data_IF_982939986418
#
_entry.id   IF_982939986418
#
_cell.length_a   1.000
_cell.length_b   1.000
_cell.length_c   1.000
_cell.angle_alpha   90.00
_cell.angle_beta   90.00
_cell.angle_gamma   90.00
#
_symmetry.space_group_name_H-M   'P 1'
#
loop_
_entity.id
_entity.type
_entity.pdbx_description
1 polymer ?
#
# COMPACT_ATOMS: atom_id res chain seq x y z
N UNK A 1 -6.07 -18.99 -0.38
CA UNK A 1 -7.81 -18.86 -0.21
C UNK A 1 -8.12 -19.12 1.30
N UNK A 2 -8.54 -18.03 2.14
CA UNK A 2 -9.07 -18.60 3.58
C UNK A 2 -9.09 -16.99 3.77
N UNK A 3 -10.29 -16.83 4.04
CA UNK A 3 -10.94 -15.46 4.55
C UNK A 3 -10.47 -14.78 5.73
N UNK A 4 -10.11 -13.71 6.46
CA UNK A 4 -9.67 -13.34 7.26
C UNK A 4 -10.91 -12.70 8.48
N UNK A 5 -10.85 -12.94 9.35
CA UNK A 5 -11.88 -13.15 10.47
C UNK A 5 -12.07 -11.82 10.40
N UNK A 6 -13.09 -10.60 10.43
CA UNK A 6 -13.46 -9.45 11.02
C UNK A 6 -13.60 -9.65 12.41
N UNK A 7 -13.32 -8.87 13.21
CA UNK A 7 -13.38 -8.97 14.96
C UNK A 7 -14.39 -7.81 14.88
N UNK A 8 -15.65 -7.97 15.37
CA UNK A 8 -16.46 -6.66 16.02
C UNK A 8 -15.46 -5.58 16.61
N UNK A 9 -16.14 -4.16 16.55
CA UNK A 9 -15.46 -3.05 17.33
C UNK A 9 -15.70 -3.61 18.89
N UNK A 10 -14.78 -3.80 19.56
CA UNK A 10 -14.21 -3.70 20.97
C UNK A 10 -14.69 -2.57 21.53
N UNK A 11 -15.85 -2.43 22.17
CA UNK A 11 -16.31 -1.32 23.05
C UNK A 11 -15.02 -1.09 24.09
N UNK A 12 -14.43 0.02 23.67
CA UNK A 12 -13.37 0.53 24.95
C UNK A 12 -14.28 1.08 26.15
N UNK A 13 -14.40 0.90 27.32
CA UNK A 13 -14.86 1.73 28.44
C UNK A 13 -13.41 2.49 28.94
N UNK A 14 -13.68 3.86 28.54
CA UNK A 14 -13.29 4.92 29.06
C UNK A 14 -13.07 5.09 30.58
N UNK A 15 -12.16 3.98 31.30
CA UNK A 15 -12.07 4.28 32.58
C UNK A 15 -10.56 5.16 32.70
N UNK A 16 -10.96 6.44 33.13
CA UNK A 16 -9.38 7.33 33.28
C UNK A 16 -9.48 8.46 33.33
N UNK A 17 -10.67 9.59 34.79
CA UNK A 17 -9.86 10.33 35.03
C UNK A 17 -10.91 10.29 36.70
N UNK A 18 -10.78 9.96 37.89
CA UNK A 18 -11.11 10.08 38.68
C UNK A 18 -10.61 11.38 39.39
N UNK A 19 -11.19 12.35 39.04
CA UNK A 19 -10.78 14.00 39.79
C UNK A 19 -11.39 13.63 41.27
N UNK A 20 -10.39 13.40 42.07
CA UNK A 20 -10.59 13.46 43.76
C UNK A 20 -11.69 14.63 43.89
N UNK A 21 -12.36 15.08 43.71
CA UNK A 21 -13.08 15.98 44.45
C UNK A 21 -13.48 15.64 45.61
N UNK A 22 -12.38 16.67 46.41
CA UNK A 22 -12.06 16.62 48.11
C UNK A 22 -13.46 16.99 48.52
N UNK A 23 -14.13 16.06 49.32
CA UNK A 23 -15.20 16.36 50.20
C UNK A 23 -14.94 17.69 51.62
N UNK A 24 -14.93 18.15 50.84
CA UNK A 24 -14.92 19.78 52.36
C UNK A 24 -15.63 19.71 52.78
N UNK A 25 -16.75 18.65 53.91
CA UNK A 25 -17.57 18.83 54.57
C UNK A 25 -17.71 20.32 55.50
N UNK A 26 -18.15 21.81 54.45
CA UNK A 26 -18.76 22.85 54.84
C UNK A 26 -20.03 22.49 55.36
N UNK A 27 -20.40 22.52 56.67
CA UNK A 27 -21.63 23.02 57.42
C UNK A 27 -22.00 24.59 56.59
N UNK A 28 -22.68 24.15 55.52
CA UNK A 28 -23.18 26.03 55.14
C UNK A 28 -24.53 25.37 55.24
N UNK A 29 -24.95 26.32 56.48
CA UNK A 29 -26.32 26.77 56.64
C UNK A 29 -27.21 26.77 55.56
N UNK A 30 -28.58 26.88 55.28
CA UNK A 30 -29.23 26.46 54.03
C UNK A 30 -29.43 27.47 53.57
N UNK A 31 -28.77 27.43 52.16
CA UNK A 31 -28.61 28.72 51.64
C UNK A 31 -29.93 28.69 50.69
N UNK A 32 -30.64 29.23 51.10
CA UNK A 32 -32.39 29.29 50.16
C UNK A 32 -31.99 28.93 48.63
N UNK A 33 -32.22 27.90 48.36
CA UNK A 33 -31.88 27.82 46.78
C UNK A 33 -32.78 28.46 46.20
N UNK A 34 -32.19 29.19 44.99
CA UNK A 34 -32.07 30.30 43.91
C UNK A 34 -33.07 29.46 43.18
N UNK A 35 -34.48 30.52 42.69
CA UNK A 35 -35.16 30.02 41.58
C UNK A 35 -34.38 29.37 40.42
N UNK A 36 -35.02 28.08 39.70
CA UNK A 36 -33.94 28.23 38.65
C UNK A 36 -35.09 27.31 37.32
N UNK A 37 -34.54 27.32 36.52
CA UNK A 37 -35.58 26.59 35.38
C UNK A 37 -34.79 25.62 34.03
N UNK A 38 -35.09 24.66 33.83
CA UNK A 38 -34.59 23.76 33.20
C UNK A 38 -35.80 23.15 31.82
N UNK A 39 -34.92 23.10 30.35
CA UNK A 39 -35.73 22.12 29.61
C UNK A 39 -35.20 20.54 29.52
N UNK A 40 -36.70 19.87 29.71
CA UNK A 40 -36.70 18.65 29.65
C UNK A 40 -37.58 17.77 29.01
N UNK A 41 -36.94 17.62 27.62
CA UNK A 41 -35.51 16.86 27.61
C UNK A 41 -34.83 18.55 27.04
N UNK A 42 -33.22 18.29 27.34
CA UNK A 42 -32.79 19.34 27.04
C UNK A 42 -32.86 19.79 25.21
N UNK A 43 -33.30 19.06 24.44
CA UNK A 43 -33.11 18.87 23.23
C UNK A 43 -34.51 17.93 22.36
N UNK A 44 -35.36 18.51 21.94
CA UNK A 44 -36.10 18.14 21.00
C UNK A 44 -36.32 17.43 19.65
N UNK A 45 -36.69 16.80 18.96
CA UNK A 45 -37.50 17.01 17.84
C UNK A 45 -38.82 17.40 17.66
N UNK A 46 -38.51 18.04 16.14
CA UNK A 46 -39.82 19.11 15.69
C UNK A 46 -41.15 18.00 15.91
N UNK A 47 -42.19 18.52 16.43
CA UNK A 47 -43.37 17.58 16.79
C UNK A 47 -43.51 17.03 18.13
N UNK A 48 -42.66 16.99 18.78
CA UNK A 48 -42.21 16.59 20.07
C UNK A 48 -42.92 17.58 21.41
N UNK A 49 -42.92 17.22 22.32
CA UNK A 49 -42.99 17.95 23.21
C UNK A 49 -41.64 18.23 24.33
N UNK A 50 -41.23 19.34 24.66
CA UNK A 50 -40.55 19.73 26.24
C UNK A 50 -41.27 20.58 27.30
N UNK A 51 -40.97 19.98 28.10
CA UNK A 51 -41.19 21.01 29.74
C UNK A 51 -40.27 21.56 30.09
N UNK A 52 -40.55 23.04 30.32
CA UNK A 52 -39.97 24.00 31.22
C UNK A 52 -40.01 23.92 32.31
N UNK A 53 -39.15 23.16 33.08
CA UNK A 53 -39.41 22.69 34.53
C UNK A 53 -39.21 23.89 35.58
N UNK A 54 -39.84 23.82 36.29
CA UNK A 54 -39.49 25.14 37.20
C UNK A 54 -38.98 24.84 38.52
N UNK A 55 -37.90 25.13 39.46
CA UNK A 55 -37.82 24.71 40.35
C UNK A 55 -37.41 25.82 41.76
N UNK A 56 -37.70 25.32 42.76
CA UNK A 56 -37.18 26.14 44.13
C UNK A 56 -37.77 27.24 44.28
N UNK A 57 -39.66 27.79 43.56
CA UNK A 57 -39.75 28.76 43.70
C UNK A 57 -40.45 28.99 45.32
N UNK A 58 -40.36 30.55 45.41
CA UNK A 58 -40.71 30.93 46.29
C UNK A 58 -42.32 30.22 47.17
N UNK A 59 -41.87 30.40 48.40
CA UNK A 59 -43.47 29.86 49.01
C UNK A 59 -44.60 30.69 49.03
N UNK A 60 -43.93 32.13 49.18
CA UNK A 60 -45.16 33.50 48.86
C UNK A 60 -45.37 33.94 47.76
N UNK A 61 -45.55 32.94 46.59
CA UNK A 61 -45.63 33.30 45.25
C UNK A 61 -47.12 34.07 45.14
N UNK A 62 -46.93 35.68 44.19
CA UNK A 62 -48.57 36.24 43.45
C UNK A 62 -48.85 35.82 42.53
N UNK A 63 -47.53 35.82 41.50
CA UNK A 63 -48.26 35.70 40.09
C UNK A 63 -46.76 35.11 39.58
N UNK A 64 -47.06 34.02 38.34
CA UNK A 64 -45.49 33.62 37.44
C UNK A 64 -46.06 33.93 36.07
N UNK A 65 -45.25 34.27 35.06
CA UNK A 65 -45.64 34.80 33.87
C UNK A 65 -44.23 34.24 32.67
N UNK A 66 -44.66 33.30 31.89
CA UNK A 66 -43.61 32.95 31.06
C UNK A 66 -43.52 33.88 29.66
N UNK A 67 -42.53 34.35 29.89
CA UNK A 67 -42.40 35.11 28.26
C UNK A 67 -41.15 34.30 27.07
N UNK A 68 -41.41 34.33 25.34
CA UNK A 68 -40.70 33.99 24.73
C UNK A 68 -39.71 34.93 24.40
N UNK A 69 -38.49 35.05 25.16
CA UNK A 69 -37.52 36.56 24.85
C UNK A 69 -36.63 36.83 25.79
N UNK A 70 -35.91 37.39 26.00
CA UNK A 70 -35.22 38.13 27.03
C UNK A 70 -35.94 39.20 27.48
N UNK A 71 -37.30 39.91 27.72
CA UNK A 71 -37.67 40.88 28.00
C UNK A 71 -38.93 40.66 28.18
N UNK A 72 -39.46 41.17 29.39
CA UNK A 72 -40.79 41.19 29.71
C UNK A 72 -41.47 42.16 28.88
N UNK A 73 -41.99 41.73 27.42
CA UNK A 73 -42.78 43.34 26.91
C UNK A 73 -43.94 42.35 26.64
N UNK A 74 -45.28 43.03 26.63
CA UNK A 74 -46.38 42.11 26.49
C UNK A 74 -46.71 41.07 25.24
N UNK A 75 -45.68 41.77 23.69
CA UNK A 75 -45.19 41.27 22.54
C UNK A 75 -44.85 39.79 22.56
N UNK A 76 -43.95 39.39 24.06
CA UNK A 76 -43.70 38.06 24.08
C UNK A 76 -44.02 37.43 25.25
N UNK A 77 -45.18 38.04 25.75
CA UNK A 77 -46.13 37.19 26.77
C UNK A 77 -46.68 35.81 26.16
N UNK A 78 -46.09 34.54 26.94
CA UNK A 78 -46.87 33.41 26.41
C UNK A 78 -48.35 33.13 27.42
N UNK A 79 -48.08 33.53 28.77
CA UNK A 79 -49.06 33.07 29.57
C UNK A 79 -48.85 33.45 30.91
N UNK A 80 -49.83 34.18 31.35
CA UNK A 80 -49.55 34.30 33.01
C UNK A 80 -50.66 33.35 33.93
N UNK A 81 -50.40 33.27 35.19
CA UNK A 81 -51.25 33.01 36.24
C UNK A 81 -50.89 33.95 37.55
N UNK A 82 -52.01 34.37 38.17
CA UNK A 82 -52.13 35.23 39.13
C UNK A 82 -52.44 33.95 40.25
N UNK A 83 -51.93 34.12 41.51
CA UNK A 83 -52.28 32.93 42.53
C UNK A 83 -53.55 33.36 43.20
N UNK A 84 -53.78 34.43 43.63
CA UNK A 84 -54.75 35.05 44.62
C UNK A 84 -56.02 34.95 43.78
N UNK A 85 -56.33 35.28 42.65
CA UNK A 85 -57.37 35.64 41.39
C UNK A 85 -57.44 33.84 40.71
N UNK A 86 -56.63 32.54 41.34
CA UNK A 86 -56.63 31.71 40.37
C UNK A 86 -56.61 31.99 39.33
N UNK A 87 -56.51 33.26 38.02
CA UNK A 87 -56.69 33.22 36.92
C UNK A 87 -55.35 33.27 35.88
N UNK A 88 -55.67 32.54 35.35
CA UNK A 88 -54.48 32.31 34.21
C UNK A 88 -55.01 33.21 33.04
N UNK A 89 -54.17 34.34 32.86
CA UNK A 89 -54.53 34.76 30.91
C UNK A 89 -53.13 34.73 29.90
N UNK A 90 -54.26 34.17 28.39
CA UNK A 90 -53.36 34.21 28.06
C UNK A 90 -52.22 35.42 27.10
N UNK A 91 -51.60 35.55 27.08
CA UNK A 91 -50.92 36.51 25.98
C UNK A 91 -50.79 36.29 24.51
N UNK A 92 -50.01 37.26 24.12
CA UNK A 92 -49.72 37.54 22.45
C UNK A 92 -49.18 35.88 21.69
N UNK A 93 -48.20 35.23 22.16
CA UNK A 93 -47.72 34.55 21.45
C UNK A 93 -48.35 33.05 21.92
N UNK A 94 -49.86 32.79 22.82
CA UNK A 94 -50.27 31.74 23.41
C UNK A 94 -50.66 30.97 21.69
N UNK A 95 -50.52 30.07 21.81
CA UNK A 95 -51.23 29.00 20.51
C UNK A 95 -51.98 28.20 20.91
N UNK A 96 -51.80 27.70 22.31
CA UNK A 96 -52.94 26.58 22.33
C UNK A 96 -52.43 25.48 22.77
N UNK A 97 -51.22 25.36 21.91
CA UNK A 97 -50.13 24.45 22.57
C UNK A 97 -49.51 24.01 23.69
N UNK A 98 -49.79 25.30 24.79
CA UNK A 98 -48.90 25.40 25.69
C UNK A 98 -49.85 25.52 27.12
N UNK A 99 -49.40 24.46 27.92
CA UNK A 99 -49.98 23.97 29.22
C UNK A 99 -48.97 24.92 30.38
N UNK A 100 -49.95 25.22 31.35
CA UNK A 100 -49.23 25.51 32.52
C UNK A 100 -49.58 25.09 33.53
N UNK A 101 -48.89 24.79 34.13
CA UNK A 101 -48.84 23.81 35.96
C UNK A 101 -48.70 24.64 36.78
N UNK A 102 -49.69 24.09 38.25
CA UNK A 102 -49.67 24.90 39.19
C UNK A 102 -48.48 25.05 39.51
N UNK A 103 -46.86 24.50 39.61
CA UNK A 103 -45.83 24.46 39.71
C UNK A 103 -45.32 25.50 39.35
N UNK A 104 -45.65 26.26 38.45
CA UNK A 104 -45.32 27.60 37.42
C UNK A 104 -44.49 26.64 36.29
N UNK A 105 -44.57 25.18 36.11
CA UNK A 105 -43.57 24.43 35.23
C UNK A 105 -44.63 24.82 33.52
N UNK A 106 -44.17 25.12 32.58
CA UNK A 106 -44.55 25.04 31.55
C UNK A 106 -43.79 24.14 30.37
N UNK A 107 -45.18 23.00 29.97
CA UNK A 107 -45.39 22.41 28.76
C UNK A 107 -45.47 23.28 27.34
N UNK A 108 -44.26 23.19 26.35
CA UNK A 108 -44.66 23.55 24.93
C UNK A 108 -44.98 21.80 24.30
N UNK A 109 -46.01 21.77 23.55
CA UNK A 109 -46.66 20.34 22.96
C UNK A 109 -46.00 20.59 21.35
N UNK A 110 -45.83 19.74 20.85
CA UNK A 110 -45.71 19.77 19.27
C UNK A 110 -44.64 21.61 18.72
N UNK A 111 -43.70 20.97 19.19
CA UNK A 111 -42.87 22.49 18.81
C UNK A 111 -42.58 22.30 17.78
N UNK A 112 -42.56 23.78 17.21
CA UNK A 112 -41.60 23.78 15.43
C UNK A 112 -40.40 24.16 15.27
N UNK A 113 -39.40 24.61 14.52
CA UNK A 113 -38.09 24.78 14.49
C UNK A 113 -38.45 26.42 15.11
N UNK A 114 -39.19 27.00 14.57
CA UNK A 114 -39.29 28.24 14.68
C UNK A 114 -39.56 28.66 16.64
N UNK A 115 -40.15 27.97 17.04
CA UNK A 115 -40.19 27.96 18.70
C UNK A 115 -38.74 27.58 19.63
N UNK A 116 -37.75 27.36 18.67
CA UNK A 116 -36.15 27.51 19.55
C UNK A 116 -35.78 28.74 19.51
N UNK A 117 -35.61 28.63 21.23
CA UNK A 117 -34.94 30.45 21.57
C UNK A 117 -34.59 30.12 23.17
N UNK A 118 -34.60 31.39 23.46
CA UNK A 118 -34.72 31.87 24.79
C UNK A 118 -35.99 31.94 25.27
N UNK A 119 -36.55 31.14 26.72
CA UNK A 119 -37.35 31.56 27.68
C UNK A 119 -37.32 31.51 29.05
N UNK A 120 -38.11 33.14 29.60
CA UNK A 120 -38.15 33.20 30.85
C UNK A 120 -38.91 33.57 31.74
N UNK A 121 -39.03 32.68 32.73
CA UNK A 121 -40.10 32.94 33.96
C UNK A 121 -39.93 33.76 34.84
N UNK A 122 -41.11 34.77 34.53
CA UNK A 122 -40.90 35.96 35.33
C UNK A 122 -41.66 35.73 36.75
N UNK A 123 -41.25 35.96 37.80
CA UNK A 123 -41.67 35.55 39.42
C UNK A 123 -42.02 36.60 39.47
N UNK A 124 -43.17 36.87 40.51
CA UNK A 124 -43.39 37.47 41.23
C UNK A 124 -43.93 36.64 42.55
N UNK A 125 -42.98 37.10 44.08
CA UNK A 125 -43.32 37.09 45.03
C UNK A 125 -43.17 38.38 45.71
N UNK A 126 -44.31 38.32 47.00
CA UNK A 126 -44.24 39.42 47.71
C UNK A 126 -43.02 40.10 47.92
N UNK A 127 -42.10 39.40 48.40
CA UNK A 127 -40.46 39.91 48.77
C UNK A 127 -40.03 40.71 47.67
N UNK A 128 -40.01 40.21 46.46
CA UNK A 128 -39.16 40.37 45.29
C UNK A 128 -40.12 39.97 44.04
N UNK A 129 -39.40 40.48 43.28
CA UNK A 129 -39.51 39.79 41.12
C UNK A 129 -38.16 39.81 41.04
N UNK A 130 -38.27 38.25 40.33
CA UNK A 130 -36.95 37.59 39.78
C UNK A 130 -37.56 37.08 38.39
N UNK A 131 -36.45 36.81 37.70
CA UNK A 131 -36.50 35.95 36.18
C UNK A 131 -35.38 35.24 36.09
N UNK A 132 -35.91 34.19 35.26
CA UNK A 132 -35.06 32.67 35.21
C UNK A 132 -35.50 32.50 33.98
N UNK A 133 -33.77 31.94 33.25
CA UNK A 133 -34.07 31.91 31.69
C UNK A 133 -33.93 30.60 31.78
N UNK A 134 -34.43 30.00 30.43
CA UNK A 134 -34.02 28.54 29.50
C UNK A 134 -33.82 28.58 28.15
N UNK A 135 -33.14 27.82 27.53
CA UNK A 135 -33.14 27.97 26.58
C UNK A 135 -33.51 26.66 25.85
N UNK A 136 -33.97 26.67 24.91
CA UNK A 136 -35.13 25.20 24.14
C UNK A 136 -34.72 25.29 22.95
N UNK A 137 -34.01 24.03 22.34
CA UNK A 137 -33.61 23.78 21.34
C UNK A 137 -34.52 22.66 20.59
N UNK A 138 -35.00 22.54 19.89
CA UNK A 138 -35.61 21.97 18.86
C UNK A 138 -34.77 21.85 17.44
N UNK A 139 -34.76 20.30 16.87
CA UNK A 139 -34.17 19.62 15.88
C UNK A 139 -35.00 19.56 14.88
N UNK A 140 -34.86 19.26 13.33
CA UNK A 140 -35.76 18.33 12.97
C UNK A 140 -35.80 17.18 13.04
N UNK A 141 -36.58 16.74 12.50
CA UNK A 141 -36.60 15.14 11.94
C UNK A 141 -36.29 15.04 10.92
N UNK A 142 -35.06 14.27 10.92
CA UNK A 142 -34.27 13.85 9.83
C UNK A 142 -34.64 12.38 9.43
N UNK A 143 -34.46 12.40 8.08
CA UNK A 143 -34.92 11.23 7.25
C UNK A 143 -33.67 10.55 6.60
N UNK A 144 -33.63 9.00 6.12
CA UNK A 144 -32.67 9.10 5.11
C UNK A 144 -32.02 9.97 4.09
N UNK A 145 -31.21 10.23 3.75
CA UNK A 145 -30.47 11.41 3.04
C UNK A 145 -30.35 10.57 1.74
N UNK A 146 -30.56 11.09 0.37
CA UNK A 146 -30.24 10.38 -1.09
C UNK A 146 -29.15 11.52 -1.53
N UNK A 147 -27.47 10.82 -2.26
CA UNK A 147 -27.05 11.67 -3.34
C UNK A 147 -27.08 11.46 -4.60
N UNK A 148 -27.51 13.06 -4.61
CA UNK A 148 -28.24 13.83 -6.12
C UNK A 148 -26.74 13.56 -7.08
N UNK A 149 -26.14 13.10 -8.05
CA UNK A 149 -24.60 13.84 -8.30
C UNK A 149 -25.10 14.08 -10.17
N UNK A 150 -24.13 14.86 -10.69
CA UNK A 150 -24.14 15.27 -12.02
C UNK A 150 -24.00 14.26 -12.72
N UNK A 151 -22.62 13.18 -12.25
CA UNK A 151 -22.40 12.26 -13.04
C UNK A 151 -22.06 10.75 -11.97
N UNK A 152 -21.77 9.77 -12.93
CA UNK A 152 -21.62 8.65 -12.36
C UNK A 152 -20.28 8.01 -12.37
N UNK A 153 -19.97 8.87 -13.48
CA UNK A 153 -18.31 8.31 -14.28
C UNK A 153 -17.78 9.38 -15.09
N UNK A 154 -16.43 9.72 -14.30
CA UNK A 154 -15.59 10.55 -14.67
C UNK A 154 -14.01 10.44 -15.40
N UNK A 155 -13.50 11.09 -16.34
CA UNK A 155 -11.95 11.20 -16.97
C UNK A 155 -11.44 11.28 -16.00
N UNK A 156 -10.31 10.64 -15.87
CA UNK A 156 -9.51 11.16 -14.66
C UNK A 156 -8.43 12.60 -15.23
N UNK A 157 -8.67 13.92 -14.52
CA UNK A 157 -7.70 14.70 -14.27
C UNK A 157 -8.52 15.73 -15.63
N UNK A 158 -9.24 15.16 -15.99
CA UNK A 158 -10.71 16.30 -17.30
C UNK A 158 -11.77 16.86 -16.35
N UNK A 159 -12.53 16.02 -15.81
CA UNK A 159 -13.54 15.63 -15.74
C UNK A 159 -13.96 16.39 -13.91
N UNK A 160 -14.81 17.42 -13.33
CA UNK A 160 -15.10 17.67 -12.04
C UNK A 160 -16.74 17.11 -11.79
N UNK A 161 -16.60 16.51 -10.41
CA UNK A 161 -17.86 15.80 -10.17
C UNK A 161 -18.54 16.61 -8.91
N UNK A 162 -19.35 17.14 -9.29
CA UNK A 162 -20.45 17.71 -7.66
C UNK A 162 -21.57 16.10 -7.05
N UNK A 163 -21.68 15.86 -5.73
CA UNK A 163 -22.45 15.58 -5.51
C UNK A 163 -22.88 16.11 -4.28
N UNK A 164 -24.44 16.05 -4.51
CA UNK A 164 -25.22 17.34 -3.16
C UNK A 164 -26.05 15.92 -2.45
N UNK A 165 -26.20 15.76 -0.90
CA UNK A 165 -26.83 15.42 -0.14
C UNK A 165 -28.09 15.71 0.18
N UNK A 166 -29.38 15.24 -0.34
CA UNK A 166 -30.32 15.49 -0.40
C UNK A 166 -31.12 14.84 0.63
N UNK A 167 -32.72 15.58 1.16
CA UNK A 167 -32.83 17.10 1.21
C UNK A 167 -31.59 17.69 2.17
N UNK A 168 -31.58 18.82 2.23
CA UNK A 168 -31.43 19.74 2.86
C UNK A 168 -32.19 20.25 4.22
N UNK A 169 -31.91 19.85 5.21
CA UNK A 169 -32.41 19.76 6.67
C UNK A 169 -31.94 21.17 7.32
N UNK A 170 -32.34 21.60 8.30
CA UNK A 170 -32.08 22.71 8.93
C UNK A 170 -31.12 22.59 10.10
N UNK A 171 -30.32 23.35 10.50
CA UNK A 171 -29.50 22.77 12.00
C UNK A 171 -28.84 21.77 11.60
N UNK A 172 -28.19 21.32 10.70
CA UNK A 172 -27.93 19.83 10.10
C UNK A 172 -26.55 19.81 9.96
N UNK A 173 -25.67 18.92 10.51
CA UNK A 173 -24.22 18.55 9.93
C UNK A 173 -24.44 17.85 8.72
N UNK A 174 -23.59 18.20 7.48
CA UNK A 174 -22.76 16.99 6.75
C UNK A 174 -21.98 16.35 6.81
N UNK A 175 -22.02 15.40 6.65
CA UNK A 175 -20.29 14.72 6.73
C UNK A 175 -20.53 13.71 5.36
N UNK A 176 -19.03 13.83 4.38
CA UNK A 176 -18.96 12.73 3.48
C UNK A 176 -17.84 11.61 4.32
N UNK A 177 -18.19 10.68 3.32
CA UNK A 177 -17.44 9.20 3.20
C UNK A 177 -17.28 8.57 2.28
N UNK A 178 -16.18 8.35 2.19
CA UNK A 178 -15.89 7.53 1.10
C UNK A 178 -14.87 6.01 1.22
N UNK A 179 -15.73 4.85 0.97
CA UNK A 179 -15.56 3.57 0.94
C UNK A 179 -15.58 3.49 2.68
N UNK A 180 -16.54 3.64 2.97
CA UNK A 180 -16.82 3.63 4.81
C UNK A 180 -15.91 4.47 5.55
N UNK A 181 -15.32 5.49 4.58
CA UNK A 181 -14.01 6.46 5.90
C UNK A 181 -14.85 7.74 5.75
N UNK A 182 -14.03 8.80 6.81
CA UNK A 182 -14.94 9.82 6.59
C UNK A 182 -13.42 10.96 5.64
N UNK A 183 -14.23 11.34 4.51
CA UNK A 183 -13.34 11.99 3.26
C UNK A 183 -12.81 13.36 4.16
N UNK A 184 -11.14 13.54 3.68
CA UNK A 184 -10.48 14.19 4.12
C UNK A 184 -10.10 15.01 2.84
N UNK A 185 -10.99 15.99 3.10
CA UNK A 185 -11.03 17.70 2.43
C UNK A 185 -9.19 18.01 2.48
N UNK A 186 -8.84 17.78 0.76
CA UNK A 186 -7.75 18.81 0.69
C UNK A 186 -7.88 19.49 -0.80
N UNK A 187 -7.02 20.02 -1.11
CA UNK A 187 -7.10 20.69 -3.15
C UNK A 187 -8.02 20.41 -3.95
N UNK A 188 -7.97 19.52 -3.97
CA UNK A 188 -8.53 18.88 -4.81
C UNK A 188 -10.39 18.59 -4.65
N UNK A 189 -10.52 18.58 -3.79
CA UNK A 189 -11.63 18.40 -2.99
C UNK A 189 -12.26 19.15 -2.01
N UNK A 190 -13.67 20.17 -2.43
CA UNK A 190 -14.07 21.16 -1.86
C UNK A 190 -15.74 20.61 -1.18
N UNK A 191 -16.01 21.16 -0.44
CA UNK A 191 -17.50 21.28 0.25
C UNK A 191 -18.06 22.59 0.14
N UNK A 192 -19.08 22.41 -0.04
CA UNK A 192 -20.01 23.74 -0.09
C UNK A 192 -20.24 24.28 1.76
N UNK A 193 -20.21 25.48 1.83
CA UNK A 193 -20.67 26.33 2.91
C UNK A 193 -21.19 25.66 4.22
N UNK A 194 -22.41 24.82 3.61
CA UNK A 194 -23.34 23.62 4.55
C UNK A 194 -22.36 22.47 4.86
N UNK A 195 -21.66 22.36 4.25
CA UNK A 195 -20.73 20.92 3.68
C UNK A 195 -21.76 19.84 3.17
N UNK A 196 -23.16 20.35 2.47
CA UNK A 196 -24.13 19.37 1.66
C UNK A 196 -23.97 19.14 0.42
N UNK A 197 -22.93 19.66 -0.16
CA UNK A 197 -21.99 19.27 -1.64
C UNK A 197 -20.59 19.28 -1.57
N UNK A 198 -20.63 17.84 -2.56
CA UNK A 198 -18.98 17.87 -2.08
C UNK A 198 -18.68 18.20 -3.68
N UNK A 199 -17.78 19.06 -4.09
CA UNK A 199 -17.15 18.68 -5.17
C UNK A 199 -15.80 18.00 -5.54
N UNK A 200 -15.54 17.65 -6.06
CA UNK A 200 -14.25 16.38 -6.47
C UNK A 200 -13.61 17.31 -7.94
N UNK A 201 -12.54 18.23 -7.13
CA UNK A 201 -11.79 18.83 -8.69
C UNK A 201 -10.94 17.92 -9.23
N UNK A 202 -10.79 18.23 -10.71
CA UNK A 202 -9.69 17.10 -11.77
C UNK A 202 -9.70 16.20 -10.90
N UNK A 203 -10.72 15.31 -11.00
CA UNK A 203 -10.78 13.57 -10.36
C UNK A 203 -9.46 13.04 -10.44
N UNK A 204 -8.82 12.47 -9.37
CA UNK A 204 -8.32 11.32 -10.03
C UNK A 204 -8.91 10.02 -9.83
N UNK A 205 -8.12 8.92 -10.27
CA UNK A 205 -8.06 7.36 -10.17
C UNK A 205 -8.53 6.90 -8.67
N UNK A 206 -7.93 7.86 -7.68
CA UNK A 206 -7.99 7.52 -6.14
C UNK A 206 -9.70 7.87 -5.82
N UNK A 207 -10.42 8.71 -6.11
CA UNK A 207 -11.48 8.95 -6.09
C UNK A 207 -12.82 8.63 -6.41
N UNK A 208 -12.24 7.06 -7.02
CA UNK A 208 -13.12 5.89 -7.12
C UNK A 208 -13.25 5.16 -6.17
N UNK A 209 -14.99 5.13 -6.23
CA UNK A 209 -15.67 4.37 -4.74
C UNK A 209 -16.73 5.01 -4.62
N UNK A 210 -17.33 4.02 -3.02
CA UNK A 210 -18.58 4.51 -2.59
C UNK A 210 -18.52 5.44 -1.62
N UNK A 211 -19.38 6.87 -2.33
CA UNK A 211 -19.64 7.91 -1.62
C UNK A 211 -20.97 7.56 -0.81
N UNK A 212 -20.90 7.99 0.54
CA UNK A 212 -21.93 8.38 1.68
C UNK A 212 -22.26 9.69 2.07
N UNK A 213 -23.21 10.47 2.42
CA UNK A 213 -23.76 11.47 2.49
C UNK A 213 -24.06 11.09 4.35
N UNK A 214 -23.75 11.91 5.21
CA UNK A 214 -24.27 11.26 6.81
C UNK A 214 -24.71 12.68 7.49
N UNK A 215 -26.19 12.90 7.17
CA UNK A 215 -26.91 13.91 7.75
C UNK A 215 -27.07 13.82 9.56
N UNK A 216 -26.40 15.01 10.69
CA UNK A 216 -27.34 14.56 11.68
C UNK A 216 -26.91 15.61 12.18
N UNK A 217 -27.54 15.71 13.57
CA UNK A 217 -28.02 16.63 14.59
C UNK A 217 -27.58 16.08 15.80
N UNK A 218 -27.31 16.92 16.84
CA UNK A 218 -27.30 15.91 18.56
C UNK A 218 -28.38 15.26 18.82
N UNK A 219 -29.69 15.29 17.72
CA UNK A 219 -30.58 13.64 18.45
C UNK A 219 -30.34 12.53 17.63
N UNK A 220 -29.89 12.51 16.52
CA UNK A 220 -29.60 11.41 15.60
C UNK A 220 -28.79 11.71 14.15
N UNK A 221 -28.07 10.70 13.88
CA UNK A 221 -27.67 10.89 12.32
C UNK A 221 -27.77 9.77 11.28
N UNK A 222 -27.86 10.12 10.21
CA UNK A 222 -28.85 8.70 9.16
C UNK A 222 -27.47 9.01 8.01
N UNK A 223 -27.07 7.96 7.40
CA UNK A 223 -26.61 7.96 6.19
C UNK A 223 -27.31 7.39 4.97
N UNK A 224 -26.72 8.15 4.19
CA UNK A 224 -27.17 7.76 3.06
C UNK A 224 -27.25 6.33 2.44
N UNK A 225 -28.32 5.75 1.41
CA UNK A 225 -27.64 4.86 0.29
C UNK A 225 -26.24 5.47 -0.43
N UNK A 226 -25.17 3.54 -0.79
CA UNK A 226 -24.05 4.64 -1.45
C UNK A 226 -23.83 4.97 -2.75
N UNK A 227 -23.68 5.75 -3.11
CA UNK A 227 -23.47 5.94 -4.60
C UNK A 227 -22.04 5.95 -4.90
N UNK A 228 -21.83 5.39 -6.02
CA UNK A 228 -20.58 4.34 -6.81
C UNK A 228 -20.01 5.66 -7.96
N UNK A 229 -19.20 6.39 -7.24
CA UNK A 229 -18.63 7.18 -8.29
C UNK A 229 -17.50 6.08 -9.37
N UNK A 230 -17.30 5.86 -10.64
CA UNK A 230 -16.45 5.18 -11.23
C UNK A 230 -15.40 6.50 -11.85
N UNK A 231 -14.02 5.96 -12.26
CA UNK A 231 -13.33 6.84 -12.53
C UNK A 231 -12.73 6.22 -13.90
N UNK A 232 -12.82 7.15 -14.96
CA UNK A 232 -11.59 6.05 -15.99
C UNK A 232 -10.43 6.68 -16.04
N UNK A 233 -9.02 5.97 -15.93
CA UNK A 233 -8.00 6.45 -16.38
C UNK A 233 -7.03 5.40 -17.09
N UNK A 234 -5.94 5.57 -17.07
CA UNK A 234 -4.92 4.95 -18.58
C UNK A 234 -5.39 5.37 -19.86
N UNK A 235 -4.47 4.40 -20.71
CA UNK A 235 -3.42 3.96 -20.62
C UNK A 235 -2.50 4.70 -19.73
N UNK A 236 -1.91 3.85 -18.79
CA UNK A 236 -0.49 4.29 -18.20
C UNK A 236 0.52 3.46 -19.01
N UNK A 237 1.82 3.96 -18.88
CA UNK A 237 2.98 3.74 -19.85
C UNK A 237 2.84 2.28 -20.08
N UNK A 238 3.31 1.29 -20.94
CA UNK A 238 3.01 -0.27 -21.23
C UNK A 238 4.70 -0.27 -20.90
N UNK A 239 4.67 -1.63 -20.57
CA UNK A 239 5.84 -2.69 -20.39
C UNK A 239 5.37 -3.65 -20.97
N UNK A 240 6.52 -3.97 -21.78
CA UNK A 240 6.73 -5.36 -22.84
C UNK A 240 7.72 -6.32 -22.18
N UNK A 241 6.79 -7.87 -21.88
CA UNK A 241 7.30 -8.77 -21.33
C UNK A 241 7.57 -9.96 -21.98
N UNK A 242 8.82 -10.89 -22.19
CA UNK A 242 10.08 -10.64 -21.24
C UNK A 242 10.47 -9.35 -21.29
N UNK A 243 11.31 -9.11 -20.25
CA UNK A 243 11.77 -8.03 -20.83
C UNK A 243 13.28 -7.77 -21.45
N UNK A 244 14.14 -9.07 -21.66
CA UNK A 244 15.50 -9.37 -22.53
C UNK A 244 15.14 -9.09 -23.89
N UNK A 245 15.86 -9.14 -24.40
CA UNK A 245 16.12 -8.55 -26.18
C UNK A 245 16.54 -9.20 -26.99
N UNK A 246 17.17 -10.62 -26.72
CA UNK A 246 17.69 -11.43 -26.83
C UNK A 246 17.35 -13.03 -26.98
N UNK A 247 16.76 -13.56 -28.57
CA UNK A 247 16.02 -15.06 -28.53
C UNK A 247 16.70 -15.77 -29.11
N UNK A 248 16.68 -17.37 -29.41
CA UNK A 248 16.88 -18.27 -29.83
C UNK A 248 16.76 -18.46 -31.07
N UNK A 249 17.15 -18.37 -31.88
CA UNK A 249 16.97 -18.90 -33.38
C UNK A 249 16.33 -20.46 -33.68
N UNK A 250 15.19 -21.05 -34.06
CA UNK A 250 14.62 -21.52 -34.63
C UNK A 250 13.46 -22.42 -33.20
N UNK A 251 13.64 -21.38 -32.23
CA UNK A 251 12.66 -21.44 -31.08
C UNK A 251 11.54 -20.46 -31.37
N UNK A 252 10.37 -20.63 -30.19
CA UNK A 252 9.05 -19.90 -30.02
C UNK A 252 9.87 -18.58 -29.05
N UNK A 253 9.02 -17.26 -30.05
CA UNK A 253 9.31 -16.24 -29.13
C UNK A 253 7.75 -15.69 -28.63
N UNK A 254 7.46 -15.17 -27.51
CA UNK A 254 6.73 -14.69 -27.49
C UNK A 254 6.55 -13.42 -26.42
N UNK A 255 5.81 -11.95 -26.67
CA UNK A 255 5.92 -11.09 -26.85
C UNK A 255 4.29 -10.20 -25.36
N UNK A 256 4.68 -10.19 -24.52
CA UNK A 256 3.05 -9.57 -24.08
C UNK A 256 3.39 -8.00 -23.80
N UNK A 257 2.33 -7.22 -23.91
CA UNK A 257 2.12 -5.93 -23.90
C UNK A 257 1.02 -5.94 -22.18
N UNK A 258 1.67 -5.04 -21.62
CA UNK A 258 0.90 -4.88 -20.46
C UNK A 258 1.12 -3.40 -20.30
N UNK A 259 0.03 -2.76 -19.91
CA UNK A 259 -0.64 -1.19 -19.42
C UNK A 259 -2.06 -1.42 -18.04
N UNK A 260 -1.78 -0.50 -17.63
CA UNK A 260 -2.41 -0.20 -16.22
C UNK A 260 -3.71 0.53 -17.01
N UNK A 261 -5.28 0.77 -17.27
CA UNK A 261 -6.22 1.45 -17.30
C UNK A 261 -7.29 0.52 -17.05
N UNK A 262 -8.19 1.59 -17.04
CA UNK A 262 -9.86 1.48 -16.20
C UNK A 262 -10.53 2.24 -17.33
N UNK A 263 -11.25 1.97 -18.29
CA UNK A 263 -11.90 0.37 -18.91
C UNK A 263 -10.42 -0.54 -19.65
N UNK A 264 -10.54 -1.30 -19.73
CA UNK A 264 -9.16 -2.16 -20.31
C UNK A 264 -9.08 -1.50 -21.62
N UNK A 265 -7.70 -1.02 -21.83
CA UNK A 265 -7.14 -0.37 -22.99
C UNK A 265 -7.71 -1.69 -24.57
N UNK A 266 -7.25 -1.08 -25.44
CA UNK A 266 -7.31 -1.38 -26.61
C UNK A 266 -5.41 -1.69 -26.86
N UNK A 267 -4.88 -3.37 -27.41
CA UNK A 267 -3.55 -3.04 -27.72
C UNK A 267 -3.27 -3.87 -29.41
N UNK A 268 -2.22 -3.09 -29.65
CA UNK A 268 -1.97 -3.48 -31.00
C UNK A 268 -0.48 -3.39 -31.43
N UNK A 269 0.25 -4.23 -32.00
CA UNK A 269 1.84 -4.49 -32.36
C UNK A 269 1.61 -3.48 -33.31
N UNK A 270 3.01 -2.85 -33.92
CA UNK A 270 4.07 -2.73 -34.55
C UNK A 270 5.24 -3.10 -35.12
N UNK A 271 5.47 -3.88 -35.90
CA UNK A 271 6.73 -4.75 -36.06
C UNK A 271 7.33 -4.24 -36.91
N UNK A 272 8.75 -3.36 -37.30
CA UNK A 272 9.55 -2.88 -38.33
C UNK A 272 8.62 -1.86 -38.72
N UNK A 273 8.04 -1.12 -38.46
CA UNK A 273 7.20 -0.43 -39.56
C UNK A 273 5.48 -0.77 -39.49
N UNK A 274 5.73 -1.85 -40.11
CA UNK A 274 4.02 -2.48 -40.00
C UNK A 274 3.06 -2.57 -39.10
N UNK A 275 1.91 -2.69 -38.96
CA UNK A 275 1.02 -3.14 -38.43
C UNK A 275 1.38 -4.78 -37.97
N UNK A 276 1.10 -5.19 -37.22
CA UNK A 276 0.95 -6.79 -37.01
C UNK A 276 0.03 -7.52 -36.66
N UNK A 277 -0.87 -6.85 -35.25
CA UNK A 277 -2.19 -7.49 -34.99
C UNK A 277 -2.81 -6.58 -33.98
N UNK A 278 -3.82 -6.61 -33.65
CA UNK A 278 -4.68 -6.01 -32.62
C UNK A 278 -4.90 -6.66 -31.40
N UNK A 279 -3.76 -7.26 -30.83
CA UNK A 279 -3.87 -8.28 -29.61
C UNK A 279 -2.36 -7.86 -28.49
N UNK A 280 -2.96 -8.21 -27.45
CA UNK A 280 -1.90 -7.91 -26.31
C UNK A 280 -1.21 -8.36 -26.44
N UNK A 281 -0.93 -9.59 -26.95
CA UNK A 281 0.14 -11.18 -27.05
C UNK A 281 0.26 -10.96 -28.64
N UNK A 282 1.76 -10.99 -28.50
CA UNK A 282 2.74 -11.85 -30.09
C UNK A 282 3.40 -12.91 -29.89
N UNK A 283 2.94 -14.07 -30.56
CA UNK A 283 3.91 -14.61 -30.55
C UNK A 283 4.43 -15.58 -32.01
N UNK A 284 5.63 -15.45 -32.06
CA UNK A 284 6.13 -16.04 -33.33
C UNK A 284 6.93 -17.72 -33.07
N UNK A 285 6.24 -18.52 -33.84
CA UNK A 285 6.81 -19.99 -33.84
C UNK A 285 8.33 -19.59 -34.65
N UNK A 286 9.25 -20.42 -34.52
CA UNK A 286 10.38 -20.85 -35.11
C UNK A 286 11.29 -19.53 -35.81
N UNK A 287 11.61 -18.48 -34.71
CA UNK A 287 12.01 -17.42 -34.95
C UNK A 287 13.13 -17.89 -36.27
N UNK A 288 13.57 -16.76 -36.98
CA UNK A 288 15.07 -16.58 -37.74
C UNK A 288 15.47 -15.25 -37.76
N UNK A 289 16.46 -15.05 -38.06
CA UNK A 289 17.19 -13.60 -38.15
C UNK A 289 16.52 -12.64 -39.02
N UNK A 290 15.57 -12.80 -39.63
CA UNK A 290 14.42 -11.91 -40.50
C UNK A 290 13.75 -11.15 -39.64
N UNK A 291 13.69 -11.81 -38.31
CA UNK A 291 12.36 -11.08 -36.70
C UNK A 291 12.97 -10.13 -36.14
N UNK A 292 14.19 -10.06 -36.57
CA UNK A 292 15.21 -8.71 -35.79
C UNK A 292 14.83 -7.39 -35.97
N UNK A 293 14.43 -6.64 -35.17
CA UNK A 293 13.98 -5.37 -35.24
C UNK A 293 13.38 -4.58 -33.87
N UNK A 294 12.83 -3.72 -33.92
CA UNK A 294 11.75 -2.74 -33.35
C UNK A 294 10.15 -3.13 -33.14
N UNK A 295 9.81 -3.94 -32.04
CA UNK A 295 8.49 -4.64 -31.02
C UNK A 295 7.73 -3.06 -30.69
N UNK A 296 7.04 -2.27 -31.52
CA UNK A 296 6.22 -1.52 -30.81
C UNK A 296 4.58 -1.70 -30.03
N UNK A 297 4.60 -1.62 -28.93
CA UNK A 297 3.09 -1.91 -28.68
C UNK A 297 2.50 -0.63 -28.45
N UNK A 298 1.22 -0.56 -29.32
CA UNK A 298 0.41 0.64 -28.88
C UNK A 298 -0.93 0.30 -28.33
N UNK A 299 -1.14 1.17 -26.89
CA UNK A 299 -2.06 1.07 -26.31
C UNK A 299 -2.52 2.32 -26.23
N UNK A 300 -4.64 2.09 -26.42
CA UNK A 300 -5.17 3.01 -26.41
C UNK A 300 -6.41 2.77 -25.28
N UNK A 301 -6.78 3.72 -24.89
CA UNK A 301 -8.37 3.80 -23.99
C UNK A 301 -8.81 4.78 -24.69
N UNK A 302 -10.41 4.46 -25.47
CA UNK A 302 -11.41 5.13 -26.14
C UNK A 302 -12.30 5.83 -25.49
N UNK A 303 -12.20 5.23 -23.74
CA UNK A 303 -13.51 5.92 -22.95
C UNK A 303 -12.34 7.56 -22.32
N UNK A 304 -10.79 7.71 -22.37
CA UNK A 304 -10.25 8.52 -21.81
C UNK A 304 -9.52 9.13 -23.18
N UNK A 305 -10.03 8.78 -23.88
CA UNK A 305 -9.04 9.17 -25.24
C UNK A 305 -7.45 9.26 -25.24
N UNK A 306 -7.06 8.48 -24.55
CA UNK A 306 -5.17 8.84 -24.09
C UNK A 306 -4.98 7.42 -24.88
N UNK A 307 -4.02 7.74 -25.32
CA UNK A 307 -3.03 6.75 -25.95
C UNK A 307 -1.34 6.65 -25.30
N UNK A 308 -0.61 5.38 -25.46
CA UNK A 308 0.37 5.21 -25.29
C UNK A 308 1.18 4.65 -25.89
N UNK A 309 2.61 4.32 -25.90
CA UNK A 309 3.37 3.04 -26.57
C UNK A 309 4.92 2.83 -26.22
N UNK A 310 5.23 1.49 -26.14
CA UNK A 310 6.00 1.14 -26.28
C UNK A 310 7.20 0.53 -27.04
N UNK A 311 8.33 1.07 -27.50
CA UNK A 311 9.15 0.23 -28.21
C UNK A 311 10.40 -0.93 -27.64
N UNK A 312 10.44 -1.77 -28.36
CA UNK A 312 11.55 -2.94 -27.59
C UNK A 312 12.28 -3.46 -29.09
N UNK A 313 13.88 -3.83 -28.68
CA UNK A 313 14.28 -4.11 -29.78
C UNK A 313 14.50 -5.71 -29.15
N UNK A 314 13.80 -6.29 -30.55
CA UNK A 314 14.38 -7.93 -30.30
C UNK A 314 15.65 -8.28 -31.16
N UNK A 315 16.35 -9.15 -30.82
CA UNK A 315 17.70 -9.68 -31.93
C UNK A 315 17.48 -11.21 -31.80
N UNK A 316 17.71 -11.91 -32.31
CA UNK A 316 17.43 -13.06 -32.81
C UNK A 316 19.12 -13.45 -32.97
N UNK A 317 19.31 -15.12 -31.97
CA UNK A 317 20.48 -15.33 -31.79
C UNK A 317 20.63 -16.57 -32.32
N UNK A 318 20.97 -17.02 -33.35
CA UNK A 318 21.64 -18.45 -33.99
C UNK A 318 21.96 -19.06 -32.53
N UNK A 319 21.66 -20.68 -32.95
CA UNK A 319 21.62 -21.57 -32.52
C UNK A 319 23.30 -21.74 -32.13
N UNK A 320 23.25 -21.74 -30.96
CA UNK A 320 24.77 -22.37 -30.15
C UNK A 320 25.26 -23.80 -30.43
N UNK A 321 25.92 -24.36 -31.10
CA UNK A 321 26.27 -25.74 -31.27
C UNK A 321 27.45 -26.15 -30.78
N UNK A 322 27.50 -27.32 -30.23
CA UNK A 322 28.44 -27.80 -29.52
C UNK A 322 29.86 -27.62 -30.21
N UNK A 323 31.28 -27.01 -29.88
CA UNK A 323 32.25 -26.92 -30.54
C UNK A 323 32.59 -27.91 -30.26
N UNK A 324 33.72 -28.17 -31.04
CA UNK A 324 34.93 -29.60 -30.96
C UNK A 324 36.01 -29.39 -31.23
N UNK A 325 37.36 -29.62 -30.63
CA UNK A 325 38.57 -28.91 -30.51
C UNK A 325 39.27 -30.08 -31.87
N UNK A 326 39.89 -29.42 -32.45
CA UNK A 326 41.00 -30.41 -33.89
C UNK A 326 42.37 -29.93 -32.98
N UNK A 327 43.04 -31.09 -33.11
CA UNK A 327 44.26 -31.17 -32.72
C UNK A 327 45.19 -32.20 -33.54
N UNK A 328 46.58 -31.63 -34.09
CA UNK A 328 47.43 -32.74 -34.98
C UNK A 328 47.70 -34.42 -34.16
N UNK A 329 47.86 -33.95 -33.14
CA UNK A 329 47.87 -35.66 -32.21
C UNK A 329 48.02 -35.12 -30.86
N UNK A 330 47.20 -36.31 -30.10
CA UNK A 330 47.06 -36.17 -29.01
C UNK A 330 48.16 -36.59 -27.67
N UNK A 331 49.13 -36.70 -28.40
CA UNK A 331 50.25 -37.40 -27.56
C UNK A 331 51.31 -36.73 -28.37
N UNK A 332 52.28 -35.90 -27.37
CA UNK A 332 53.12 -35.03 -28.01
C UNK A 332 54.43 -35.18 -27.21
N UNK A 333 55.94 -35.23 -27.75
CA UNK A 333 56.66 -35.47 -27.22
C UNK A 333 57.37 -34.21 -26.46
N UNK A 334 57.98 -34.22 -25.54
CA UNK A 334 58.40 -32.85 -24.22
C UNK A 334 59.68 -32.06 -25.55
N UNK A 335 59.32 -31.14 -24.82
CA UNK A 335 60.26 -29.93 -25.61
C UNK A 335 59.64 -29.81 -27.24
N UNK A 336 58.47 -30.17 -27.88
CA UNK A 336 57.54 -30.03 -28.88
C UNK A 336 56.99 -28.84 -28.31
N UNK A 337 55.95 -28.73 -30.00
CA UNK A 337 54.50 -27.66 -30.04
C UNK A 337 53.54 -28.61 -30.42
N UNK A 338 52.54 -27.76 -29.31
CA UNK A 338 50.89 -28.25 -30.16
C UNK A 338 50.33 -27.95 -29.98
N UNK A 339 49.16 -27.47 -31.22
CA UNK A 339 48.46 -26.59 -31.98
C UNK A 339 46.88 -27.60 -31.30
N UNK A 340 46.44 -26.63 -30.80
CA UNK A 340 44.79 -26.86 -30.41
C UNK A 340 43.79 -25.62 -30.76
N UNK A 341 43.29 -26.42 -31.82
CA UNK A 341 42.09 -25.02 -32.70
C UNK A 341 40.95 -25.58 -32.28
N UNK A 342 40.12 -24.61 -31.73
CA UNK A 342 38.44 -24.52 -31.31
C UNK A 342 37.60 -24.06 -32.35
N UNK A 343 37.06 -25.63 -33.22
CA UNK A 343 36.30 -25.60 -34.05
C UNK A 343 34.53 -25.15 -33.91
N UNK A 344 34.07 -24.23 -34.10
CA UNK A 344 32.36 -23.44 -33.95
C UNK A 344 32.49 -23.41 -35.20
N UNK A 345 30.72 -23.51 -35.59
CA UNK A 345 29.96 -23.31 -36.45
C UNK A 345 29.52 -21.91 -36.36
N UNK A 346 29.37 -21.00 -35.88
CA UNK A 346 29.01 -19.94 -35.38
C UNK A 346 30.58 -19.06 -35.53
N UNK A 347 30.07 -17.87 -36.66
CA UNK A 347 31.09 -16.80 -36.41
C UNK A 347 31.22 -15.68 -35.01
N UNK A 348 31.96 -14.94 -34.83
CA UNK A 348 31.71 -13.86 -33.81
C UNK A 348 31.32 -14.17 -32.63
N UNK A 349 31.21 -15.57 -32.32
CA UNK A 349 31.55 -16.00 -30.65
C UNK A 349 32.99 -15.96 -30.10
N UNK A 350 32.36 -16.15 -29.00
CA UNK A 350 33.55 -15.52 -27.87
C UNK A 350 34.40 -16.87 -27.26
N UNK A 351 35.32 -17.44 -27.44
CA UNK A 351 35.92 -18.18 -26.95
C UNK A 351 36.95 -17.98 -26.00
N UNK A 352 36.79 -19.41 -25.16
CA UNK A 352 37.86 -19.48 -23.53
C UNK A 352 37.97 -20.73 -23.80
N UNK A 353 39.09 -21.35 -22.77
CA UNK A 353 39.75 -22.55 -23.13
C UNK A 353 40.32 -22.61 -21.46
N UNK A 354 39.82 -24.30 -21.45
CA UNK A 354 39.53 -24.85 -20.00
C UNK A 354 40.70 -25.51 -19.96
N UNK A 355 41.54 -25.72 -18.75
CA UNK A 355 42.34 -27.23 -18.33
C UNK A 355 41.64 -27.85 -17.35
N UNK A 356 41.66 -29.18 -17.02
CA UNK A 356 41.21 -29.80 -16.44
C UNK A 356 39.50 -29.40 -15.37
N UNK A 357 38.52 -28.84 -16.59
CA UNK A 357 37.67 -27.82 -15.58
C UNK A 357 37.82 -27.17 -15.04
N UNK A 358 38.97 -26.22 -15.67
CA UNK A 358 39.23 -24.86 -14.87
C UNK A 358 39.67 -24.14 -15.57
N UNK A 359 39.37 -22.50 -16.00
CA UNK A 359 39.94 -21.81 -16.51
C UNK A 359 41.52 -22.20 -17.12
N UNK A 360 41.96 -21.95 -18.09
CA UNK A 360 43.48 -21.99 -18.78
C UNK A 360 43.72 -21.20 -17.94
N UNK A 361 45.18 -21.15 -17.02
CA UNK A 361 45.81 -20.20 -16.96
C UNK A 361 47.09 -19.64 -18.27
N UNK A 362 47.18 -19.29 -18.76
CA UNK A 362 47.75 -18.78 -19.44
C UNK A 362 49.66 -18.37 -19.31
N UNK A 363 50.67 -19.21 -19.61
CA UNK A 363 51.90 -19.04 -19.41
C UNK A 363 52.90 -17.89 -20.42
N UNK A 364 54.15 -18.49 -20.29
CA UNK A 364 54.79 -17.67 -21.13
C UNK A 364 54.61 -18.55 -22.45
N UNK A 365 55.11 -19.97 -22.03
CA UNK A 365 54.68 -20.80 -23.37
C UNK A 365 53.81 -20.79 -24.16
N UNK A 366 52.27 -20.16 -23.64
CA UNK A 366 51.18 -20.44 -24.27
C UNK A 366 50.38 -19.10 -25.23
N UNK A 367 50.67 -19.07 -26.56
CA UNK A 367 50.17 -18.26 -27.40
C UNK A 367 48.65 -18.52 -28.06
N UNK A 368 48.05 -17.62 -27.64
CA UNK A 368 46.81 -17.34 -27.96
C UNK A 368 46.52 -16.81 -29.34
N UNK A 369 46.02 -17.26 -30.29
CA UNK A 369 46.03 -17.17 -31.95
C UNK A 369 44.07 -16.70 -32.60
N UNK A 370 43.86 -15.96 -33.53
CA UNK A 370 42.47 -15.95 -34.05
C UNK A 370 41.40 -15.65 -33.02
N UNK A 371 41.65 -14.67 -32.67
CA UNK A 371 40.63 -14.61 -30.91
C UNK A 371 40.49 -15.77 -30.04
N UNK A 372 41.58 -15.95 -29.84
CA UNK A 372 41.58 -16.90 -28.59
C UNK A 372 40.90 -18.47 -29.37
N UNK A 373 40.77 -18.87 -30.94
CA UNK A 373 40.36 -20.24 -31.39
C UNK A 373 41.81 -20.82 -31.42
N UNK A 374 42.90 -20.35 -31.37
CA UNK A 374 43.98 -21.56 -31.92
C UNK A 374 44.89 -21.07 -30.23
N UNK A 375 45.12 -22.31 -29.87
CA UNK A 375 45.80 -21.93 -28.41
C UNK A 375 47.35 -23.01 -28.88
N UNK A 376 48.34 -22.87 -28.81
CA UNK A 376 49.81 -23.16 -28.75
C UNK A 376 50.51 -22.99 -28.08
N UNK A 377 50.75 -24.26 -27.51
CA UNK A 377 52.00 -24.74 -26.41
C UNK A 377 53.48 -24.90 -27.22
N UNK A 378 54.45 -23.99 -26.92
CA UNK A 378 55.84 -24.06 -26.96
C UNK A 378 56.82 -23.77 -26.27
N UNK A 379 57.55 -24.73 -25.74
CA UNK A 379 57.97 -26.19 -25.70
C UNK A 379 56.48 -26.58 -24.63
N UNK A 380 56.12 -27.95 -24.68
CA UNK A 380 55.25 -28.47 -24.35
C UNK A 380 56.16 -29.43 -22.89
N UNK A 381 55.58 -28.86 -21.89
CA UNK A 381 56.26 -29.48 -21.05
C UNK A 381 55.18 -30.94 -20.31
N UNK A 382 55.87 -31.40 -19.14
CA UNK A 382 55.02 -32.47 -18.51
C UNK A 382 53.76 -31.98 -17.52
N UNK A 383 53.43 -30.45 -17.23
CA UNK A 383 52.75 -30.01 -16.67
C UNK A 383 51.70 -29.84 -17.80
N UNK A 384 51.58 -30.23 -18.90
CA UNK A 384 50.55 -29.96 -19.61
C UNK A 384 49.83 -31.13 -19.82
N UNK A 385 50.03 -31.80 -19.52
CA UNK A 385 49.31 -32.97 -19.79
C UNK A 385 47.82 -33.04 -19.16
N UNK A 386 46.87 -33.09 -19.81
CA UNK A 386 45.47 -33.02 -18.91
C UNK A 386 44.16 -32.76 -20.14
N UNK A 387 43.32 -32.87 -19.51
CA UNK A 387 41.82 -32.76 -20.72
C UNK A 387 42.04 -31.18 -20.80
N UNK A 388 42.02 -30.36 -22.12
CA UNK A 388 41.76 -29.86 -22.75
C UNK A 388 40.42 -29.22 -23.53
N UNK A 389 39.11 -28.14 -22.92
CA UNK A 389 38.37 -27.96 -23.42
C UNK A 389 38.28 -26.49 -24.05
N UNK A 390 37.19 -26.12 -25.01
CA UNK A 390 37.00 -24.89 -25.34
C UNK A 390 35.35 -24.36 -25.05
N UNK A 391 35.24 -23.62 -24.56
CA UNK A 391 33.88 -22.68 -24.46
C UNK A 391 33.59 -21.77 -25.10
N UNK A 392 32.53 -21.81 -26.02
CA UNK A 392 32.42 -20.29 -27.19
C UNK A 392 30.79 -20.08 -26.29
N UNK A 393 30.90 -18.85 -26.64
CA UNK A 393 29.49 -18.08 -26.05
C UNK A 393 28.88 -16.96 -26.97
N UNK A 394 27.95 -17.14 -26.76
CA UNK A 394 27.16 -15.66 -27.81
C UNK A 394 26.19 -14.78 -26.49
N UNK A 395 25.35 -13.44 -27.04
CA UNK A 395 24.71 -12.60 -26.29
C UNK A 395 24.09 -13.83 -24.73
N UNK A 396 22.93 -14.87 -25.59
CA UNK A 396 22.47 -15.43 -24.67
C UNK A 396 22.68 -17.04 -24.18
N UNK A 397 23.56 -17.94 -24.42
CA UNK A 397 24.31 -18.69 -24.15
C UNK A 397 25.34 -19.30 -24.28
N UNK A 398 26.30 -20.14 -23.34
CA UNK A 398 27.52 -20.83 -23.73
C UNK A 398 27.30 -22.26 -23.57
N UNK A 399 28.63 -22.79 -24.62
CA UNK A 399 28.87 -23.98 -25.23
C UNK A 399 30.20 -24.72 -24.69
N UNK A 400 30.48 -25.73 -23.94
CA UNK A 400 31.60 -26.26 -24.16
C UNK A 400 32.05 -27.07 -25.06
N UNK A 401 32.89 -27.54 -25.36
CA UNK A 401 33.38 -29.04 -26.55
C UNK A 401 33.39 -29.94 -25.19
N UNK A 402 33.83 -31.62 -26.13
CA UNK A 402 34.72 -32.80 -25.44
C UNK A 402 35.86 -32.78 -24.93
N UNK A 403 36.48 -33.18 -24.32
CA UNK A 403 37.47 -32.73 -24.01
C UNK A 403 38.35 -33.48 -24.42
N UNK A 404 39.55 -32.90 -25.06
CA UNK A 404 40.97 -33.66 -25.78
C UNK A 404 41.80 -34.06 -24.90
N UNK A 405 42.34 -35.28 -23.99
CA UNK A 405 43.11 -35.41 -22.82
C UNK A 405 44.67 -35.52 -23.85
N UNK A 406 45.17 -34.54 -23.88
CA UNK A 406 46.98 -34.24 -24.03
C UNK A 406 47.86 -35.07 -23.22
N UNK A 407 48.52 -36.15 -23.86
CA UNK A 407 49.39 -36.67 -23.60
C UNK A 407 50.94 -36.68 -23.88
N UNK A 408 51.97 -36.36 -22.40
CA UNK A 408 52.59 -35.74 -22.95
C UNK A 408 54.02 -36.97 -22.59
N UNK A 409 54.73 -37.12 -23.74
CA UNK A 409 55.88 -38.43 -23.65
C UNK A 409 57.29 -37.77 -23.23
N UNK A 410 57.88 -37.62 -22.10
CA UNK A 410 59.04 -37.44 -21.85
C UNK A 410 60.07 -38.43 -21.54
N UNK A 411 61.45 -38.75 -21.49
CA UNK A 411 62.00 -39.25 -20.99
C UNK A 411 62.36 -39.80 -19.43
N UNK A 412 62.53 -40.45 -18.71
CA UNK A 412 62.57 -40.91 -17.69
C UNK A 412 63.84 -39.55 -17.15
N UNK A 413 63.25 -38.75 -16.69
CA UNK A 413 64.42 -37.91 -15.57
C UNK A 413 65.34 -39.11 -14.77
N UNK A 414 66.74 -39.40 -14.86
CA UNK A 414 67.06 -39.86 -14.30
C UNK A 414 67.09 -39.39 -12.99
N UNK A 415 66.49 -40.13 -12.04
CA UNK A 415 66.10 -39.28 -10.96
C UNK A 415 68.11 -39.19 -10.33
N UNK A 416 68.09 -38.01 -9.58
CA UNK A 416 69.37 -37.90 -8.54
C UNK A 416 69.69 -39.15 -8.00
N UNK A 417 70.18 -39.80 -8.47
CA UNK A 417 70.16 -41.00 -7.85
C UNK A 417 70.89 -40.12 -6.22
N UNK A 418 70.62 -40.19 -5.32
CA UNK A 418 71.26 -39.30 -4.04
C UNK A 418 72.40 -40.68 -3.67
N UNK A 419 73.36 -39.43 -3.46
CA UNK A 419 74.56 -40.13 -3.23
C UNK A 419 74.80 -41.02 -2.30
N UNK A 420 75.21 -41.89 -2.12
CA UNK A 420 75.45 -43.10 -1.14
C UNK A 420 75.80 -42.12 0.23
N UNK A 421 76.61 -41.16 0.44
CA UNK A 421 76.54 -40.17 1.09
C UNK A 421 75.19 -39.26 1.86
N UNK A 422 74.34 -39.35 0.60
CA UNK A 422 73.09 -38.52 1.38
C UNK A 422 71.78 -39.79 1.57
N UNK A 423 71.79 -40.55 0.81
CA UNK A 423 70.86 -41.85 1.41
C UNK A 423 71.56 -42.11 3.26
N UNK A 424 72.55 -42.70 3.22
CA UNK A 424 72.98 -42.74 4.48
C UNK A 424 73.21 -41.60 5.75
N UNK A 425 73.02 -40.44 5.37
CA UNK A 425 72.51 -39.47 6.09
C UNK A 425 70.98 -39.62 6.28
N UNK A 426 70.12 -39.48 5.20
CA UNK A 426 68.62 -39.82 5.44
C UNK A 426 68.63 -40.97 6.24
N UNK A 427 68.96 -41.98 5.98
CA UNK A 427 68.92 -43.65 6.53
C UNK A 427 69.25 -43.39 8.26
N UNK A 428 70.69 -42.49 8.49
CA UNK A 428 70.72 -42.21 9.60
C UNK A 428 69.66 -41.17 10.46
N UNK A 429 69.18 -40.57 9.57
CA UNK A 429 68.04 -39.29 10.60
C UNK A 429 67.04 -40.11 10.94
N UNK A 430 66.26 -41.10 9.71
CA UNK A 430 65.11 -41.94 9.86
C UNK A 430 65.43 -42.35 11.10
N UNK A 431 66.29 -43.80 11.58
CA UNK A 431 67.15 -44.25 12.46
C UNK A 431 67.15 -44.12 13.46
N UNK A 432 67.93 -42.49 13.59
CA UNK A 432 68.08 -42.36 14.79
C UNK A 432 66.59 -41.51 15.26
N UNK A 433 65.66 -41.20 14.67
CA UNK A 433 64.18 -40.55 14.34
C UNK A 433 63.39 -41.64 15.47
N UNK A 434 63.44 -42.96 14.72
CA UNK A 434 62.95 -44.42 15.48
C UNK A 434 63.28 -44.72 16.52
N UNK A 435 64.92 -44.70 16.86
CA UNK A 435 65.24 -44.76 18.05
C UNK A 435 64.93 -43.85 18.66
N UNK A 436 64.72 -42.84 19.09
CA UNK A 436 63.89 -41.57 19.48
C UNK A 436 62.60 -41.79 20.23
N UNK A 437 61.73 -42.20 19.31
CA UNK A 437 60.48 -42.81 18.99
C UNK A 437 60.14 -43.79 19.98
N UNK A 438 61.73 -44.62 19.60
CA UNK A 438 60.93 -46.14 20.19
C UNK A 438 61.80 -46.10 21.58
N UNK A 439 62.45 -44.90 21.72
CA UNK A 439 63.31 -44.80 23.26
C UNK A 439 62.02 -43.90 24.37
N UNK A 440 61.66 -42.69 23.64
CA UNK A 440 60.52 -42.31 24.14
C UNK A 440 59.04 -43.08 24.75
N UNK A 441 58.42 -44.20 23.71
CA UNK A 441 57.86 -44.88 23.73
C UNK A 441 57.85 -45.91 24.99
N UNK A 442 59.20 -46.35 24.86
CA UNK A 442 59.78 -47.26 26.24
C UNK A 442 59.74 -46.50 27.55
N UNK A 443 60.36 -45.22 27.85
CA UNK A 443 60.23 -44.63 28.70
C UNK A 443 58.87 -44.30 29.25
N UNK A 444 57.96 -43.89 28.23
CA UNK A 444 56.32 -43.48 28.63
C UNK A 444 56.29 -45.09 28.98
N UNK A 445 55.98 -46.18 28.16
CA UNK A 445 55.73 -47.85 29.02
C UNK A 445 56.13 -48.14 30.33
N UNK A 446 57.34 -47.85 30.39
CA UNK A 446 57.78 -48.00 31.92
C UNK A 446 57.73 -47.51 33.38
N UNK A 447 57.16 -45.91 32.85
CA UNK A 447 56.79 -44.81 33.55
C UNK A 447 55.74 -44.89 33.85
N UNK A 448 54.99 -45.89 32.90
CA UNK A 448 53.27 -46.11 33.05
C UNK A 448 53.16 -47.24 34.05
N UNK A 449 54.32 -48.65 33.98
CA UNK A 449 54.41 -49.48 34.69
C UNK A 449 54.87 -49.32 36.22
N UNK A 450 55.63 -48.22 36.43
CA UNK A 450 56.35 -47.90 37.80
C UNK A 450 55.38 -46.72 38.34
N UNK A 451 53.65 -46.72 38.03
CA UNK A 451 52.50 -45.78 38.58
C UNK A 451 51.31 -46.97 38.68
N UNK A 452 51.83 -47.94 38.28
CA UNK A 452 50.26 -49.24 38.85
C UNK A 452 50.66 -50.09 39.91
#
# INVERSE_FOLDING_TARGET
MEPPSAHPPMCVPWQGLLLAASLLTIWNFPATATPTAESVPPAVLEGQSVLLLAHNLPDNLLAYHWYKGKRSIDKDLIIMYEIKSQETKQGKLYSGKETLYPNGSLMLQNVTLKQSGIYHLNIHSADNQKSVFVEVFVYPLLSKPTIRSNRTTAVEGRDTVELTCDPLFRKTTYLWHLNGKKLRVDDRIALSRDNATLTLLRVSRHFRGRYECEAKNPLGAFHSDPFTLDVFYGPDTPEIFPPHKYFEEGRSMWLSCQAVSHPKAHYSWNVNGEPWNARQELSIHQVSISNNGLYTCLVNNAATGRNNSKVKEVIIVEKLPKPHIQVKNETVLEHHFVDLTCISENTGVSIWWTFNNQKLKATDRMTFSWNNRRLTIDPVTKEDAGAYQCEVSNPLNTRLSDPVKLAVLYQPSKSPLLSPTIVASLVAEVLAGLAILGGLAYFVFFKKLDKA
#
